data_IF_151194990174
#
_entry.id   IF_151194990174
#
_cell.length_a   1.000
_cell.length_b   1.000
_cell.length_c   1.000
_cell.angle_alpha   90.00
_cell.angle_beta   90.00
_cell.angle_gamma   90.00
#
_symmetry.space_group_name_H-M   'P 1'
#
loop_
_entity.id
_entity.type
_entity.pdbx_description
1 polymer ?
#
# COMPACT_ATOMS: atom_id res chain seq x y z
N UNK A 1 9.09 4.27 -6.16
CA UNK A 1 10.90 4.21 -6.10
C UNK A 1 10.92 5.53 -5.08
N UNK A 2 10.04 6.86 -5.31
CA UNK A 2 10.78 8.27 -4.89
C UNK A 2 10.02 8.48 -3.59
N UNK A 3 8.87 7.87 -2.95
CA UNK A 3 8.23 7.31 -1.65
C UNK A 3 9.70 7.80 -0.32
N UNK A 4 9.86 8.52 0.31
CA UNK A 4 10.91 8.81 1.28
C UNK A 4 10.65 7.91 2.73
N UNK A 5 9.53 7.75 2.98
CA UNK A 5 8.95 7.01 3.94
C UNK A 5 8.26 5.86 3.78
N UNK A 6 8.01 4.97 2.55
CA UNK A 6 7.81 3.68 2.74
C UNK A 6 6.47 4.03 2.64
N UNK A 7 5.30 5.03 2.12
CA UNK A 7 3.81 5.24 2.23
C UNK A 7 3.26 5.46 0.89
N UNK A 8 4.22 5.02 -0.35
CA UNK A 8 3.13 4.84 -1.51
C UNK A 8 3.49 3.79 -2.23
N UNK A 9 2.26 2.90 -2.75
CA UNK A 9 2.95 1.49 -3.24
C UNK A 9 2.20 1.84 -4.68
N UNK A 10 2.78 0.64 -6.06
CA UNK A 10 1.72 0.52 -6.62
C UNK A 10 0.76 -0.85 -6.35
N UNK A 11 -0.03 -0.54 -6.50
CA UNK A 11 -1.00 -1.88 -6.41
C UNK A 11 -0.86 -2.87 -7.62
N UNK A 12 -1.08 -3.73 -7.89
CA UNK A 12 -1.20 -4.90 -8.96
C UNK A 12 -2.54 -4.44 -9.95
N UNK A 13 -3.10 -4.15 -9.04
CA UNK A 13 -5.13 -3.98 -10.13
C UNK A 13 -4.21 -2.69 -11.00
N UNK A 14 -4.76 -3.14 -12.17
CA UNK A 14 -4.65 -2.51 -13.75
C UNK A 14 -5.96 -2.32 -14.30
N UNK A 15 -6.98 -2.51 -13.67
CA UNK A 15 -8.74 -2.44 -14.60
C UNK A 15 -9.29 -1.69 -13.35
N UNK A 16 -8.63 -0.03 -13.79
CA UNK A 16 -9.09 1.25 -12.80
C UNK A 16 -9.89 1.81 -13.77
N UNK A 17 -10.07 1.65 -15.04
CA UNK A 17 -10.12 2.36 -16.13
C UNK A 17 -12.13 3.07 -16.06
N UNK A 18 -12.40 4.26 -15.80
CA UNK A 18 -13.16 4.97 -15.82
C UNK A 18 -13.95 6.07 -17.24
N UNK A 19 -15.29 5.73 -17.33
CA UNK A 19 -15.55 6.45 -18.35
C UNK A 19 -15.71 7.73 -18.69
N UNK A 20 -15.56 8.51 -17.20
CA UNK A 20 -15.60 9.89 -17.06
C UNK A 20 -13.90 10.15 -16.56
N UNK A 21 -13.45 11.72 -17.12
CA UNK A 21 -11.88 11.60 -16.85
C UNK A 21 -12.05 12.35 -15.28
N UNK A 22 -13.07 13.09 -14.28
CA UNK A 22 -13.06 13.01 -13.46
C UNK A 22 -13.10 12.37 -12.68
N UNK A 23 -13.33 11.00 -12.78
CA UNK A 23 -13.46 9.97 -11.85
C UNK A 23 -12.10 8.69 -12.00
N UNK A 24 -11.10 9.54 -12.83
CA UNK A 24 -9.47 8.86 -12.68
C UNK A 24 -8.91 9.28 -11.27
N UNK A 25 -9.48 10.50 -10.72
CA UNK A 25 -9.12 11.35 -9.66
C UNK A 25 -9.41 10.03 -8.07
N UNK A 26 -8.92 9.49 -7.31
CA UNK A 26 -8.97 8.94 -6.50
C UNK A 26 -8.18 9.46 -5.18
N UNK A 27 -9.53 9.59 -4.37
CA UNK A 27 -9.27 10.13 -3.35
C UNK A 27 -8.62 9.23 -2.02
N UNK A 28 -8.25 9.30 -0.93
CA UNK A 28 -7.83 8.50 0.40
C UNK A 28 -8.49 7.12 0.43
N UNK A 29 -10.04 7.23 0.54
CA UNK A 29 -11.17 6.68 0.39
C UNK A 29 -11.03 5.43 -1.02
N UNK A 30 -11.20 5.43 -1.71
CA UNK A 30 -10.70 4.80 -3.29
C UNK A 30 -9.40 4.16 -3.37
N UNK A 31 -8.29 5.17 -2.62
CA UNK A 31 -6.99 4.57 -2.61
C UNK A 31 -7.10 3.24 -1.68
N UNK A 32 -7.57 3.33 -0.76
CA UNK A 32 -7.67 2.81 0.94
C UNK A 32 -7.79 1.69 0.42
N UNK A 33 -9.09 1.48 -0.58
CA UNK A 33 -9.64 -0.32 -1.50
C UNK A 33 -7.79 -1.10 -1.81
N UNK A 34 -7.49 -0.19 -1.87
CA UNK A 34 -6.02 -1.71 -2.26
C UNK A 34 -4.97 -1.94 -1.35
N UNK A 35 -5.21 -0.94 -0.08
CA UNK A 35 -4.31 -0.97 1.14
C UNK A 35 -3.96 -2.62 1.27
N UNK A 36 -4.88 -3.64 1.28
CA UNK A 36 -4.23 -4.54 1.17
C UNK A 36 -3.62 -5.71 0.50
N UNK A 37 -2.65 -4.94 -0.60
CA UNK A 37 -2.20 -5.33 -1.87
C UNK A 37 -1.14 -4.53 -1.09
N UNK A 38 -0.85 -4.04 -0.58
CA UNK A 38 0.59 -3.42 0.39
C UNK A 38 1.73 -4.48 0.77
N UNK A 39 2.65 -4.78 0.08
CA UNK A 39 3.80 -5.51 0.65
C UNK A 39 4.32 -5.79 2.25
N UNK A 40 4.41 -6.74 2.66
CA UNK A 40 4.59 -6.90 4.20
C UNK A 40 6.63 -5.99 4.36
N UNK A 41 7.21 -5.37 5.08
CA UNK A 41 8.25 -5.12 5.09
C UNK A 41 9.26 -5.98 4.83
N UNK A 42 10.30 -5.76 4.51
CA UNK A 42 11.33 -7.06 4.31
C UNK A 42 11.98 -7.33 5.58
N UNK A 43 12.31 -8.50 5.40
CA UNK A 43 12.96 -9.19 6.65
C UNK A 43 14.57 -8.53 7.29
N UNK A 44 14.85 -7.59 8.41
CA UNK A 44 16.04 -7.66 8.96
C UNK A 44 17.07 -8.24 9.11
N UNK A 45 18.41 -7.36 8.67
CA UNK A 45 19.48 -8.45 8.38
C UNK A 45 19.63 -8.93 9.60
N UNK A 46 20.73 -10.68 9.27
CA UNK A 46 21.05 -11.16 10.05
C UNK A 46 21.42 -10.66 11.54
N UNK A 47 21.18 -10.82 12.68
CA UNK A 47 21.81 -10.11 14.25
C UNK A 47 20.94 -8.71 14.11
N UNK A 48 19.90 -8.53 13.54
CA UNK A 48 19.30 -7.59 14.32
C UNK A 48 18.62 -7.63 15.83
N UNK A 49 18.71 -6.52 16.30
CA UNK A 49 17.56 -6.90 18.02
C UNK A 49 16.39 -6.24 17.96
N UNK A 50 16.19 -5.37 17.38
CA UNK A 50 15.13 -4.75 16.63
C UNK A 50 14.07 -5.53 16.17
N UNK A 51 12.73 -5.47 16.91
CA UNK A 51 11.49 -5.99 16.46
C UNK A 51 11.20 -5.45 15.25
N UNK A 52 11.15 -6.80 14.24
CA UNK A 52 10.36 -6.24 12.90
C UNK A 52 8.67 -5.65 12.97
N UNK A 53 9.11 -3.97 11.71
CA UNK A 53 7.82 -4.03 12.11
C UNK A 53 6.67 -4.72 11.01
N UNK A 54 5.68 -4.47 11.42
CA UNK A 54 4.41 -5.14 10.59
C UNK A 54 3.55 -4.05 9.89
N UNK A 55 3.16 -3.98 8.27
CA UNK A 55 2.23 -3.53 7.94
C UNK A 55 0.66 -3.60 8.74
N UNK A 56 0.03 -2.11 9.13
CA UNK A 56 -1.31 -2.37 9.74
C UNK A 56 -2.01 -2.89 8.78
N UNK A 57 -2.54 -4.07 8.90
CA UNK A 57 -4.02 -4.29 8.18
C UNK A 57 -5.39 -3.83 8.49
N UNK A 58 -6.08 -3.70 7.59
CA UNK A 58 -7.97 -3.74 8.46
C UNK A 58 -8.07 -4.97 9.29
N UNK A 59 -8.55 -4.63 10.20
CA UNK A 59 -8.74 -6.26 10.75
C UNK A 59 -10.05 -6.74 10.40
N UNK A 60 -9.89 -7.96 9.45
CA UNK A 60 -11.62 -8.26 8.96
C UNK A 60 -12.92 -8.49 9.74
N UNK A 61 -13.63 -7.31 9.67
CA UNK A 61 -14.59 -7.65 10.80
C UNK A 61 -15.43 -8.89 10.29
#
# INVERSE_FOLDING_TARGET
EVCPFEALFWTPEYEYSEVRIADLLHDKERLGEWFETVPDFEGYEAGAQVKQKKVPRKETS
#
